data_IF_603814883774
#
_entry.id   IF_603814883774
#
_cell.length_a   1.000
_cell.length_b   1.000
_cell.length_c   1.000
_cell.angle_alpha   90.00
_cell.angle_beta   90.00
_cell.angle_gamma   90.00
#
_symmetry.space_group_name_H-M   'P 1'
#
loop_
_entity.id
_entity.type
_entity.pdbx_description
1 polymer ?
#
# COMPACT_ATOMS: atom_id res chain seq x y z
N UNK A 1 20.82 -2.45 -14.84
CA UNK A 1 21.07 -1.84 -13.54
C UNK A 1 22.83 -2.95 -13.00
N UNK A 2 23.29 -1.39 -12.31
CA UNK A 2 24.62 -1.86 -12.10
C UNK A 2 24.54 -2.96 -10.34
N UNK A 3 25.27 -4.27 -10.68
CA UNK A 3 25.09 -4.98 -9.65
C UNK A 3 26.04 -4.42 -8.46
N UNK A 4 27.10 -3.68 -8.84
CA UNK A 4 28.29 -3.30 -7.71
C UNK A 4 28.24 -2.86 -6.66
N UNK A 5 27.16 -2.29 -6.53
CA UNK A 5 26.51 -1.40 -5.04
C UNK A 5 25.92 -2.92 -4.04
N UNK A 6 25.70 -3.33 -4.67
CA UNK A 6 24.46 -4.43 -4.32
C UNK A 6 25.93 -5.86 -3.52
N UNK A 7 27.05 -6.00 -4.59
CA UNK A 7 28.29 -6.91 -4.14
C UNK A 7 29.10 -6.73 -3.23
N UNK A 8 29.41 -5.13 -3.19
CA UNK A 8 29.71 -4.28 -2.23
C UNK A 8 29.19 -4.47 -0.64
N UNK A 9 27.79 -4.54 -0.91
CA UNK A 9 27.04 -4.65 0.44
C UNK A 9 26.61 -5.76 0.79
N UNK A 10 26.95 -6.62 0.08
CA UNK A 10 26.87 -8.47 0.84
C UNK A 10 27.81 -8.53 1.31
N UNK A 11 29.40 -7.77 1.11
CA UNK A 11 30.35 -8.16 1.98
C UNK A 11 30.72 -7.22 3.12
N UNK A 12 30.25 -5.94 2.86
CA UNK A 12 30.66 -5.12 4.11
C UNK A 12 29.74 -5.69 5.21
N UNK A 13 28.32 -6.44 4.84
CA UNK A 13 27.24 -6.97 5.69
C UNK A 13 27.56 -8.13 6.29
N UNK A 14 28.77 -8.62 5.53
CA UNK A 14 29.42 -10.00 6.34
C UNK A 14 28.48 -11.58 5.98
N UNK A 15 27.55 -10.88 4.61
CA UNK A 15 26.58 -12.34 3.94
C UNK A 15 27.28 -13.19 3.30
N UNK A 16 28.60 -12.44 2.43
CA UNK A 16 29.40 -13.33 1.65
C UNK A 16 31.20 -13.57 2.28
N UNK A 17 31.25 -14.73 2.21
CA UNK A 17 32.91 -14.61 2.87
C UNK A 17 33.52 -14.42 1.20
N UNK A 18 34.76 -14.09 1.79
CA UNK A 18 36.18 -14.06 0.83
C UNK A 18 36.08 -15.48 -0.18
N UNK A 19 36.19 -15.36 -1.19
CA UNK A 19 36.10 -16.92 -1.96
C UNK A 19 34.92 -17.60 -1.87
N UNK A 20 33.80 -17.16 -1.58
CA UNK A 20 32.62 -17.33 -1.84
C UNK A 20 32.08 -17.07 -2.70
N UNK A 21 30.96 -17.47 -3.69
CA UNK A 21 30.39 -16.90 -5.02
C UNK A 21 28.60 -16.79 -4.90
N UNK A 22 28.48 -14.94 -5.35
CA UNK A 22 27.00 -14.87 -5.36
C UNK A 22 26.07 -14.86 -7.08
N UNK A 23 24.95 -15.37 -7.14
CA UNK A 23 24.26 -14.60 -8.08
C UNK A 23 23.46 -13.79 -7.85
N UNK A 24 23.60 -12.72 -8.32
CA UNK A 24 22.83 -11.34 -8.70
C UNK A 24 21.76 -11.23 -9.37
N UNK A 25 20.57 -11.20 -9.43
CA UNK A 25 19.25 -10.86 -10.44
C UNK A 25 18.31 -10.01 -9.69
N UNK A 26 18.47 -8.78 -10.78
CA UNK A 26 17.73 -7.82 -10.46
C UNK A 26 16.29 -7.71 -11.30
N UNK A 27 15.22 -7.76 -10.02
CA UNK A 27 14.23 -7.85 -9.75
C UNK A 27 13.18 -6.73 -10.45
N UNK A 28 12.31 -6.36 -10.96
CA UNK A 28 11.71 -5.50 -11.98
C UNK A 28 10.67 -5.24 -11.25
N UNK A 29 9.84 -3.68 -11.43
CA UNK A 29 8.84 -3.41 -10.87
C UNK A 29 8.92 -2.16 -9.47
N UNK A 30 10.14 -2.11 -9.17
CA UNK A 30 10.40 -1.05 -8.37
C UNK A 30 10.44 0.11 -9.04
N UNK A 31 10.11 1.80 -8.95
CA UNK A 31 10.56 2.45 -9.86
C UNK A 31 11.57 3.66 -8.89
N UNK A 32 11.14 3.55 -7.61
CA UNK A 32 12.15 4.05 -6.21
C UNK A 32 13.08 3.56 -5.81
N UNK A 33 13.35 1.90 -6.12
CA UNK A 33 14.76 1.47 -5.71
C UNK A 33 14.61 0.45 -7.00
N UNK A 34 16.22 -0.27 -6.32
CA UNK A 34 16.55 -0.90 -6.68
C UNK A 34 16.55 -2.41 -6.26
N UNK A 35 15.44 -2.96 -6.72
CA UNK A 35 15.46 -4.80 -6.10
C UNK A 35 15.74 -5.65 -6.58
N UNK A 36 17.05 -6.13 -5.84
CA UNK A 36 17.48 -7.61 -6.13
C UNK A 36 17.86 -9.20 -5.35
N UNK A 37 17.26 -9.87 -6.36
CA UNK A 37 17.33 -11.30 -5.69
C UNK A 37 18.92 -11.65 -5.41
N UNK A 38 19.43 -12.18 -4.60
CA UNK A 38 20.44 -12.47 -4.15
C UNK A 38 20.87 -13.67 -3.92
N UNK A 39 21.50 -14.66 -4.61
CA UNK A 39 21.35 -16.46 -4.30
C UNK A 39 22.76 -16.70 -3.77
N UNK A 40 22.74 -16.71 -2.34
CA UNK A 40 24.09 -16.57 -1.45
C UNK A 40 24.49 -18.04 -1.06
N UNK A 41 25.42 -19.08 -1.00
CA UNK A 41 25.80 -20.24 -0.86
C UNK A 41 24.51 -21.49 0.01
N UNK A 42 24.23 -20.61 0.89
CA UNK A 42 23.34 -21.01 1.81
C UNK A 42 21.65 -20.81 2.13
N UNK A 43 21.68 -19.43 1.35
CA UNK A 43 20.06 -19.19 1.11
C UNK A 43 20.09 -18.00 0.32
N UNK A 44 19.04 -17.50 0.31
CA UNK A 44 18.45 -16.64 -1.25
C UNK A 44 18.23 -15.86 -0.13
N UNK A 45 18.51 -13.76 -0.53
CA UNK A 45 17.79 -13.16 0.16
C UNK A 45 17.52 -11.77 -1.03
N UNK A 46 16.49 -10.81 -0.70
CA UNK A 46 16.33 -9.69 -0.84
C UNK A 46 17.16 -8.38 -0.71
N UNK A 47 17.64 -7.75 -1.39
CA UNK A 47 18.05 -6.50 -1.08
C UNK A 47 17.44 -5.44 -1.76
N UNK A 48 17.03 -4.31 -0.97
CA UNK A 48 16.42 -3.23 -1.33
C UNK A 48 17.08 -2.16 -0.88
N UNK A 49 17.49 -1.23 -2.45
CA UNK A 49 18.17 -0.23 -1.80
C UNK A 49 17.30 0.96 -2.54
N UNK A 50 17.02 2.19 -1.83
CA UNK A 50 16.92 3.50 -2.29
C UNK A 50 17.08 4.35 -3.44
N UNK A 51 16.61 4.62 -4.15
CA UNK A 51 16.99 5.72 -4.98
C UNK A 51 16.72 7.42 -4.99
N UNK A 52 18.04 8.46 -5.18
CA UNK A 52 17.24 9.57 -5.26
C UNK A 52 16.04 9.88 -6.14
N UNK A 53 16.90 9.31 -7.05
CA UNK A 53 16.03 9.81 -8.73
C UNK A 53 15.60 8.02 -8.91
N UNK A 54 14.13 8.57 -9.14
CA UNK A 54 13.32 7.19 -9.76
C UNK A 54 13.60 6.96 -11.02
N UNK A 55 13.18 5.76 -11.82
CA UNK A 55 13.58 5.27 -13.04
C UNK A 55 11.82 5.64 -13.91
N UNK A 56 11.58 7.17 -13.81
CA UNK A 56 11.18 7.33 -15.21
C UNK A 56 11.62 8.11 -15.87
N UNK A 57 11.08 8.71 -16.91
CA UNK A 57 11.25 9.79 -17.56
C UNK A 57 11.42 11.11 -17.35
N UNK A 58 10.20 11.50 -16.57
CA UNK A 58 10.65 12.83 -16.02
C UNK A 58 11.75 13.09 -14.30
N UNK A 59 12.11 13.97 -14.31
CA UNK A 59 13.13 14.06 -13.55
C UNK A 59 12.23 14.19 -12.61
N UNK A 60 12.25 12.95 -11.25
CA UNK A 60 11.31 12.65 -10.02
C UNK A 60 12.19 12.05 -8.66
N UNK A 61 12.73 13.03 -8.17
CA UNK A 61 13.60 12.71 -6.59
C UNK A 61 12.51 12.61 -5.44
N UNK A 62 13.06 11.86 -4.96
CA UNK A 62 12.60 11.49 -3.51
C UNK A 62 13.50 11.32 -2.62
N UNK A 63 12.97 11.76 -1.13
CA UNK A 63 13.81 11.57 -0.05
C UNK A 63 14.50 9.89 0.06
N UNK A 64 15.66 9.65 0.62
CA UNK A 64 16.03 8.52 0.39
C UNK A 64 15.95 7.84 1.85
N UNK A 65 15.80 8.56 2.51
CA UNK A 65 15.03 8.27 4.18
C UNK A 65 14.28 7.61 4.21
N UNK A 66 13.43 7.28 3.26
CA UNK A 66 12.20 6.32 3.40
C UNK A 66 12.81 5.12 3.31
N UNK A 67 13.72 4.41 3.06
CA UNK A 67 14.56 3.06 3.83
C UNK A 67 14.45 2.53 4.91
N UNK A 68 14.66 3.63 5.62
CA UNK A 68 14.83 3.29 6.96
C UNK A 68 13.55 3.52 7.47
N UNK A 69 12.69 4.00 7.26
CA UNK A 69 11.22 4.19 7.61
C UNK A 69 10.92 2.85 7.14
N UNK A 70 10.98 2.17 6.12
CA UNK A 70 10.16 1.00 5.61
C UNK A 70 10.78 -0.28 6.14
N UNK A 71 12.49 -0.16 6.82
CA UNK A 71 12.82 -0.78 7.50
C UNK A 71 12.35 -1.23 8.87
N UNK A 72 11.33 0.53 9.56
CA UNK A 72 11.47 0.33 11.24
C UNK A 72 9.71 -0.15 10.42
N UNK A 73 9.58 0.27 9.89
CA UNK A 73 7.70 -0.63 9.89
C UNK A 73 7.64 -1.81 9.74
N UNK A 74 8.35 -2.34 8.96
CA UNK A 74 8.93 -3.83 8.80
C UNK A 74 9.17 -4.29 10.60
N UNK A 75 9.94 -4.16 10.95
CA UNK A 75 10.13 -4.06 12.52
C UNK A 75 8.79 -4.00 13.31
N UNK A 76 8.05 -3.22 12.81
CA UNK A 76 7.28 -3.34 13.95
C UNK A 76 6.11 -3.43 13.83
N UNK A 77 6.01 -4.33 12.00
CA UNK A 77 5.00 -5.02 12.20
C UNK A 77 4.73 -5.71 12.51
N UNK A 78 6.23 -6.82 12.21
CA UNK A 78 6.59 -8.67 12.77
C UNK A 78 5.99 -8.53 14.06
N UNK A 79 6.76 -7.32 15.12
CA UNK A 79 6.44 -7.73 16.70
C UNK A 79 5.07 -7.66 16.32
N UNK A 80 4.02 -6.84 16.19
CA UNK A 80 2.13 -7.01 15.69
C UNK A 80 2.13 -8.03 16.10
N UNK A 81 2.27 -8.63 14.51
CA UNK A 81 1.90 -9.27 14.10
C UNK A 81 2.68 -10.25 12.99
N UNK A 82 3.12 -11.24 13.97
CA UNK A 82 4.08 -12.06 12.79
C UNK A 82 3.75 -12.72 11.51
N UNK A 83 5.37 -12.51 10.76
CA UNK A 83 5.22 -13.11 9.60
C UNK A 83 3.93 -12.53 8.59
N UNK A 84 3.80 -10.89 9.31
CA UNK A 84 3.09 -9.86 8.43
C UNK A 84 3.91 -9.13 7.42
N UNK A 85 5.06 -9.08 7.75
CA UNK A 85 6.39 -8.41 6.59
C UNK A 85 7.25 -9.29 6.64
N UNK A 86 8.20 -9.34 5.39
CA UNK A 86 9.36 -10.17 5.37
C UNK A 86 10.57 -9.50 6.69
N UNK A 87 10.99 -10.80 6.68
CA UNK A 87 11.74 -11.28 7.85
C UNK A 87 12.92 -10.28 7.11
N UNK A 88 13.66 -9.73 8.33
CA UNK A 88 15.01 -8.63 7.88
C UNK A 88 16.53 -9.38 8.79
N UNK A 89 17.50 -9.00 7.43
CA UNK A 89 18.28 -9.62 7.64
C UNK A 89 19.66 -8.34 8.08
N UNK A 90 19.82 -7.60 7.65
CA UNK A 90 21.13 -6.42 7.63
C UNK A 90 21.05 -5.44 7.13
N UNK A 91 21.02 -4.40 7.04
CA UNK A 91 20.52 -2.93 7.08
C UNK A 91 22.37 -2.43 6.74
N UNK A 92 22.02 -1.87 5.45
CA UNK A 92 23.89 -0.60 5.46
C UNK A 92 22.92 0.63 5.55
N UNK A 93 22.89 1.55 6.33
CA UNK A 93 22.89 2.96 6.80
C UNK A 93 23.40 3.94 5.26
N UNK A 94 24.24 4.05 5.56
CA UNK A 94 25.27 4.92 4.31
C UNK A 94 24.82 4.52 3.02
N UNK A 95 24.47 3.17 2.70
CA UNK A 95 24.66 2.91 1.19
C UNK A 95 22.66 2.80 1.04
N UNK A 96 22.11 3.37 2.04
CA UNK A 96 20.59 3.06 2.39
C UNK A 96 19.97 1.75 1.81
N UNK A 97 20.31 0.66 2.10
CA UNK A 97 19.92 -0.30 1.60
C UNK A 97 19.30 -1.26 2.73
N UNK A 98 18.10 -2.23 2.51
CA UNK A 98 18.60 -3.47 3.62
C UNK A 98 18.62 -5.22 2.81
N UNK A 99 18.69 -5.83 3.60
CA UNK A 99 18.52 -6.85 2.91
C UNK A 99 17.32 -7.55 3.91
N UNK A 100 16.84 -8.57 3.18
CA UNK A 100 15.30 -9.23 3.39
C UNK A 100 15.49 -10.58 3.05
N UNK A 101 14.70 -11.38 3.84
CA UNK A 101 13.80 -12.95 3.28
C UNK A 101 13.68 -12.58 1.60
N UNK A 102 14.47 -13.39 0.49
CA UNK A 102 13.24 -13.64 -0.43
C UNK A 102 12.11 -14.42 -0.09
N UNK A 103 11.17 -13.93 -0.56
CA UNK A 103 10.00 -14.36 -0.42
C UNK A 103 9.71 -14.77 -2.07
N UNK A 104 9.61 -16.23 -2.00
CA UNK A 104 9.86 -17.37 -3.44
C UNK A 104 7.96 -16.89 -4.17
N UNK A 105 8.12 -16.48 -5.03
CA UNK A 105 6.66 -16.07 -5.90
C UNK A 105 5.73 -17.26 -6.09
N UNK A 106 6.60 -18.94 -6.01
CA UNK A 106 5.56 -19.50 -6.08
C UNK A 106 4.79 -20.09 -4.83
N UNK A 107 5.46 -19.97 -4.00
CA UNK A 107 5.00 -19.69 -2.48
C UNK A 107 4.18 -19.05 -2.05
N UNK A 108 4.30 -17.52 -2.20
CA UNK A 108 3.84 -16.38 -2.05
C UNK A 108 3.71 -15.58 -3.17
N UNK A 109 2.05 -15.97 -4.19
CA UNK A 109 2.16 -15.66 -4.90
C UNK A 109 1.02 -13.94 -4.83
N UNK A 110 1.22 -12.77 -5.75
CA UNK A 110 1.60 -11.69 -5.47
C UNK A 110 -0.67 -11.63 -5.66
N UNK A 111 -0.85 -10.73 -4.53
CA UNK A 111 -2.56 -10.58 -5.04
C UNK A 111 -3.15 -9.84 -5.78
N UNK A 112 -2.35 -9.04 -6.56
CA UNK A 112 -2.69 -8.16 -7.72
C UNK A 112 -2.82 -9.01 -8.58
N UNK A 113 -1.96 -10.27 -8.94
CA UNK A 113 -1.85 -11.20 -10.08
C UNK A 113 -3.13 -11.68 -9.82
N UNK A 114 -2.94 -12.48 -8.60
CA UNK A 114 -4.46 -13.57 -8.52
C UNK A 114 -5.90 -12.74 -8.69
N UNK A 115 -5.78 -11.84 -8.26
CA UNK A 115 -7.38 -10.72 -8.82
C UNK A 115 -7.50 -10.33 -9.90
N UNK A 116 -6.58 -10.09 -11.05
CA UNK A 116 -6.42 -10.66 -12.60
C UNK A 116 -6.83 -11.41 -12.98
N UNK A 117 -6.37 -12.83 -12.21
CA UNK A 117 -6.67 -14.23 -13.12
C UNK A 117 -8.16 -14.26 -12.46
N UNK A 118 -8.89 -13.10 -11.80
CA UNK A 118 -10.31 -13.52 -11.00
C UNK A 118 -10.31 -14.56 -9.89
N UNK A 119 -9.45 -15.07 -9.07
CA UNK A 119 -9.35 -15.11 -8.29
C UNK A 119 -9.74 -14.41 -6.80
N UNK A 120 -10.55 -15.18 -6.30
CA UNK A 120 -11.59 -14.22 -5.02
C UNK A 120 -11.44 -15.01 -4.12
N UNK A 121 -10.81 -14.58 -3.43
CA UNK A 121 -10.59 -15.68 -1.65
C UNK A 121 -11.30 -14.50 -0.91
N UNK A 122 -12.28 -14.49 -0.27
CA UNK A 122 -12.48 -13.80 0.37
C UNK A 122 -12.18 -14.24 2.03
N UNK A 123 -11.86 -15.37 2.61
CA UNK A 123 -10.99 -15.84 3.55
C UNK A 123 -9.42 -14.64 3.97
N UNK A 124 -8.82 -15.12 2.49
CA UNK A 124 -7.45 -13.87 2.31
C UNK A 124 -7.83 -12.84 2.58
N UNK A 125 -9.05 -12.07 2.04
CA UNK A 125 -9.10 -10.82 2.14
C UNK A 125 -9.41 -10.53 3.55
N UNK A 126 -10.03 -11.34 4.43
CA UNK A 126 -10.25 -11.27 6.12
C UNK A 126 -9.69 -11.09 6.52
N UNK A 127 -8.28 -11.58 6.03
CA UNK A 127 -7.12 -12.15 6.84
C UNK A 127 -6.23 -10.90 6.52
N UNK A 128 -6.23 -10.42 5.60
CA UNK A 128 -5.30 -8.85 5.04
C UNK A 128 -6.44 -7.75 5.93
N UNK A 129 -7.28 -7.63 6.20
CA UNK A 129 -8.21 -6.86 7.27
C UNK A 129 -7.77 -7.04 8.11
N UNK A 130 -7.69 -8.42 9.24
CA UNK A 130 -7.13 -8.63 10.52
C UNK A 130 -5.78 -8.28 10.44
N UNK A 131 -4.67 -8.50 10.09
CA UNK A 131 -3.60 -8.33 10.13
C UNK A 131 -3.02 -6.72 10.51
N UNK A 132 -3.59 -5.55 9.18
CA UNK A 132 -3.60 -4.43 9.33
C UNK A 132 -4.34 -4.14 10.54
N UNK A 133 -5.18 -4.33 10.62
CA UNK A 133 -6.18 -3.52 12.00
C UNK A 133 -5.28 -4.45 13.47
N UNK A 134 -4.79 -5.07 13.16
CA UNK A 134 -3.15 -6.14 14.38
C UNK A 134 -1.64 -4.74 14.53
N UNK A 135 -2.33 -4.65 13.62
CA UNK A 135 -0.59 -3.73 13.08
C UNK A 135 -1.26 -2.24 13.67
N UNK A 136 -2.45 -1.77 13.50
CA UNK A 136 -2.89 -0.38 13.46
C UNK A 136 -3.16 -0.60 15.25
N UNK A 137 -3.93 -1.42 16.16
CA UNK A 137 -4.30 -1.80 17.66
C UNK A 137 -3.08 -1.68 18.04
N UNK A 138 -1.85 -2.34 17.83
CA UNK A 138 -0.38 -2.52 18.35
C UNK A 138 -0.24 -1.22 18.37
N UNK A 139 -0.05 -0.35 17.36
CA UNK A 139 1.11 0.92 17.43
C UNK A 139 -0.02 1.66 18.00
N UNK A 140 -1.35 2.12 18.26
CA UNK A 140 -1.80 2.94 18.66
C UNK A 140 -2.10 3.10 19.80
N UNK A 141 -1.74 1.42 20.62
CA UNK A 141 -1.53 1.09 22.12
C UNK A 141 -0.19 1.75 22.37
N UNK A 142 0.83 2.47 21.12
CA UNK A 142 1.97 2.94 21.62
C UNK A 142 2.30 4.40 20.83
N UNK A 143 1.64 5.51 21.21
CA UNK A 143 1.49 6.48 20.88
C UNK A 143 3.27 7.24 20.45
N UNK A 144 4.81 6.32 21.39
CA UNK A 144 5.67 6.91 21.23
C UNK A 144 5.81 6.24 19.52
N UNK A 145 5.40 5.34 19.08
CA UNK A 145 6.10 5.17 17.31
C UNK A 145 5.75 6.27 16.74
N UNK A 146 5.06 6.86 16.80
CA UNK A 146 5.14 8.08 16.13
C UNK A 146 6.18 9.35 16.06
N UNK A 147 6.88 9.12 17.38
CA UNK A 147 8.08 9.64 17.05
C UNK A 147 9.09 9.32 16.48
N UNK A 148 9.48 7.81 16.03
CA UNK A 148 9.77 7.41 15.22
C UNK A 148 9.41 7.52 13.68
N UNK A 149 8.49 8.11 13.44
CA UNK A 149 8.42 8.38 12.09
C UNK A 149 7.59 10.02 12.12
N UNK A 150 8.82 10.96 11.64
CA UNK A 150 8.86 11.90 11.00
C UNK A 150 8.45 12.28 9.57
N UNK A 151 7.62 11.28 9.37
CA UNK A 151 7.39 11.47 8.14
C UNK A 151 5.98 11.93 7.24
N UNK A 152 5.47 12.49 8.17
CA UNK A 152 4.48 13.52 7.61
C UNK A 152 4.54 14.08 6.11
N UNK A 153 5.77 15.06 5.67
CA UNK A 153 6.16 15.22 4.26
C UNK A 153 6.27 14.55 3.74
N UNK A 154 6.72 12.51 3.83
CA UNK A 154 6.94 12.18 2.72
C UNK A 154 5.80 11.44 2.41
N UNK A 155 4.44 10.97 3.34
CA UNK A 155 3.39 10.63 3.23
C UNK A 155 2.56 11.71 2.66
N UNK A 156 2.26 13.17 2.77
CA UNK A 156 1.99 13.93 2.26
C UNK A 156 2.25 14.19 0.17
N UNK A 157 3.94 14.68 0.34
CA UNK A 157 3.81 14.36 -1.05
C UNK A 157 3.48 12.95 -1.86
N UNK A 158 3.45 12.17 -1.05
CA UNK A 158 3.24 10.51 -2.24
C UNK A 158 1.73 10.33 -2.07
N UNK A 159 0.79 10.70 -1.39
CA UNK A 159 -0.74 10.61 -0.96
C UNK A 159 -1.64 11.44 -0.53
N UNK A 160 -1.12 12.59 -0.11
CA UNK A 160 -2.40 13.49 -0.24
C UNK A 160 -1.71 14.64 -1.58
N UNK A 161 -0.57 15.28 -2.15
CA UNK A 161 -0.30 16.07 -3.10
C UNK A 161 -0.53 14.84 -4.54
N UNK A 162 0.06 13.92 -5.07
CA UNK A 162 0.05 13.01 -5.82
C UNK A 162 -1.58 12.83 -6.35
N UNK A 163 -2.45 12.39 -5.13
CA UNK A 163 -3.69 11.79 -5.44
C UNK A 163 -4.93 12.96 -5.34
N UNK A 164 -4.73 13.58 -3.94
CA UNK A 164 -6.52 14.05 -3.28
C UNK A 164 -5.90 15.66 -4.15
N UNK A 165 -4.79 16.50 -3.91
CA UNK A 165 -4.59 17.75 -4.40
C UNK A 165 -4.80 17.88 -6.24
N UNK A 166 -4.07 16.74 -6.58
CA UNK A 166 -3.85 16.32 -8.15
C UNK A 166 -5.34 16.59 -8.43
N UNK A 167 -6.36 16.06 -7.86
CA UNK A 167 -7.36 16.14 -8.37
C UNK A 167 -8.28 17.37 -8.04
N UNK A 168 -7.89 18.05 -6.96
CA UNK A 168 -8.78 19.39 -6.34
C UNK A 168 -8.39 20.39 -7.44
N UNK A 169 -7.06 20.29 -7.98
CA UNK A 169 -6.37 21.58 -8.56
C UNK A 169 -7.15 21.19 -10.45
N UNK A 170 -7.61 20.13 -10.66
CA UNK A 170 -7.94 19.32 -12.13
C UNK A 170 -9.54 19.33 -11.87
N UNK A 171 -10.43 19.57 -10.75
CA UNK A 171 -11.35 20.03 -10.16
C UNK A 171 -11.47 21.01 -9.26
N UNK A 172 -12.03 21.94 -9.61
CA UNK A 172 -12.06 23.44 -8.80
C UNK A 172 -13.58 22.86 -8.52
N UNK A 173 -14.42 22.60 -8.86
CA UNK A 173 -15.36 22.21 -8.23
C UNK A 173 -16.07 21.12 -7.13
N UNK A 174 -15.02 20.43 -7.11
CA UNK A 174 -14.60 19.24 -6.08
C UNK A 174 -13.93 20.04 -4.90
N UNK A 175 -13.11 20.87 -5.36
CA UNK A 175 -11.95 21.24 -4.21
C UNK A 175 -12.41 20.87 -3.03
N UNK A 176 -13.82 22.03 -2.72
CA UNK A 176 -14.55 22.51 -1.56
C UNK A 176 -14.27 20.83 -0.52
N UNK A 177 -14.81 19.77 -0.84
CA UNK A 177 -14.78 18.53 -0.63
C UNK A 177 -13.51 17.62 -0.63
N UNK A 178 -12.77 18.09 -1.05
CA UNK A 178 -11.33 17.17 -1.32
C UNK A 178 -10.07 17.65 0.24
N UNK A 179 -9.99 19.16 0.03
CA UNK A 179 -9.13 19.90 1.12
C UNK A 179 -9.73 19.29 2.11
N UNK A 180 -10.88 19.00 2.79
CA UNK A 180 -11.23 18.32 3.88
C UNK A 180 -10.63 17.11 3.92
N UNK A 181 -10.89 16.61 3.23
CA UNK A 181 -10.56 15.43 3.70
C UNK A 181 -9.08 15.15 3.35
N UNK A 182 -7.91 15.92 2.79
CA UNK A 182 -6.83 15.78 3.12
C UNK A 182 -6.24 16.46 4.75
N UNK A 183 -6.84 17.44 5.22
CA UNK A 183 -6.87 18.21 6.36
C UNK A 183 -7.10 16.90 7.51
N UNK A 184 -8.60 16.39 7.20
CA UNK A 184 -8.32 15.34 8.47
C UNK A 184 -7.60 14.07 8.64
N UNK A 185 -7.55 13.62 7.27
CA UNK A 185 -6.50 12.43 7.39
C UNK A 185 -4.93 13.11 7.87
N UNK A 186 -4.05 14.13 7.47
CA UNK A 186 -3.24 14.68 7.98
C UNK A 186 -3.30 15.17 9.43
N UNK A 187 -3.97 15.67 9.81
CA UNK A 187 -4.71 15.75 11.26
C UNK A 187 -4.94 14.88 12.68
N UNK A 188 -5.13 13.75 11.44
CA UNK A 188 -5.33 12.36 12.44
C UNK A 188 -4.72 11.52 12.86
N UNK A 189 -4.23 11.28 14.40
CA UNK A 189 -2.88 10.60 14.51
C UNK A 189 -3.28 9.78 15.41
N UNK A 190 -3.93 8.26 15.11
CA UNK A 190 -4.12 7.18 15.85
C UNK A 190 -3.14 5.90 16.08
N UNK A 191 -2.67 5.65 14.16
CA UNK A 191 -1.72 4.71 14.45
C UNK A 191 -0.62 4.71 13.38
N UNK A 192 0.19 3.53 13.32
CA UNK A 192 1.39 3.24 12.35
C UNK A 192 0.74 3.14 11.15
N UNK A 193 0.23 3.98 10.07
CA UNK A 193 -0.28 3.33 8.68
C UNK A 193 1.12 3.29 7.54
N UNK A 194 0.64 2.25 6.82
CA UNK A 194 1.65 1.86 5.86
C UNK A 194 2.06 2.45 4.45
N UNK A 195 0.73 3.35 4.13
CA UNK A 195 0.42 4.29 3.29
C UNK A 195 0.43 3.97 1.68
N UNK A 196 0.43 2.54 1.54
CA UNK A 196 0.15 1.64 0.36
C UNK A 196 -0.68 0.38 -0.02
N UNK A 197 -1.34 0.71 1.21
CA UNK A 197 -2.26 -0.66 1.63
C UNK A 197 -2.41 -1.66 0.03
N UNK A 198 -1.75 -1.81 -1.23
CA UNK A 198 -2.50 -2.21 -1.92
C UNK A 198 -2.03 -3.46 -2.78
N UNK A 199 -3.02 -4.04 -3.66
CA UNK A 199 -2.30 -5.58 -3.60
C UNK A 199 -1.39 -6.16 -4.75
N UNK A 200 -1.16 -4.64 -5.08
CA UNK A 200 0.69 -5.02 -5.80
C UNK A 200 1.60 -5.00 -4.36
N UNK A 201 1.01 -4.56 -3.79
CA UNK A 201 2.10 -4.80 -2.35
C UNK A 201 1.76 -5.80 -0.96
N UNK A 202 1.03 -6.53 -1.44
CA UNK A 202 0.17 -7.59 -1.08
C UNK A 202 0.44 -9.09 -1.37
N UNK A 203 1.30 -9.85 -0.99
CA UNK A 203 1.98 -11.38 -1.37
C UNK A 203 0.92 -12.22 -0.31
N UNK A 204 0.45 -13.09 -1.06
CA UNK A 204 -0.19 -14.07 -0.32
C UNK A 204 0.55 -15.42 -0.31
N UNK A 205 1.18 -15.43 1.33
CA UNK A 205 1.97 -16.34 1.89
C UNK A 205 1.42 -17.52 2.62
N UNK A 206 1.87 -18.77 2.91
CA UNK A 206 1.78 -19.74 3.88
C UNK A 206 1.17 -19.50 4.83
N UNK A 207 1.40 -18.49 5.43
CA UNK A 207 1.12 -18.48 7.24
C UNK A 207 -0.04 -17.46 7.06
N UNK A 208 -0.43 -16.78 5.62
CA UNK A 208 -1.18 -15.04 5.75
C UNK A 208 -0.49 -14.24 4.96
N UNK A 209 -1.11 -12.89 4.64
CA UNK A 209 -0.65 -12.20 3.82
C UNK A 209 0.49 -11.14 4.16
N UNK A 210 1.38 -11.01 3.96
CA UNK A 210 2.94 -10.32 3.61
C UNK A 210 2.90 -8.63 3.19
N UNK A 211 2.58 -7.89 4.22
CA UNK A 211 2.58 -6.52 3.59
C UNK A 211 4.15 -5.86 2.96
N UNK A 212 4.29 -5.25 1.46
CA UNK A 212 5.39 -4.91 1.27
C UNK A 212 5.49 -3.65 0.89
N UNK A 213 6.62 -2.47 0.71
CA UNK A 213 6.48 -0.92 0.11
C UNK A 213 6.19 -0.31 1.20
N UNK A 214 5.74 -0.45 2.43
CA UNK A 214 5.55 0.86 3.68
C UNK A 214 6.63 1.88 3.40
N UNK A 215 7.06 2.56 2.30
CA UNK A 215 7.75 3.34 2.00
C UNK A 215 7.62 4.90 2.13
N UNK A 216 5.74 4.47 1.89
CA UNK A 216 4.49 5.73 2.98
C UNK A 216 4.22 6.00 3.86
N UNK A 217 4.90 4.81 5.07
CA UNK A 217 4.34 4.86 6.55
C UNK A 217 4.77 5.95 7.04
N UNK A 218 3.57 6.72 7.94
CA UNK A 218 3.47 7.59 8.85
C UNK A 218 2.65 6.92 9.99
N UNK A 219 2.72 7.91 11.21
CA UNK A 219 2.00 8.00 12.06
C UNK A 219 0.76 8.72 12.02
N UNK A 220 -0.59 8.51 11.73
CA UNK A 220 -1.36 9.14 11.10
C UNK A 220 -2.78 8.03 11.22
N UNK A 221 -3.63 8.42 10.15
CA UNK A 221 -5.14 7.98 9.96
C UNK A 221 -5.73 6.28 9.68
N UNK A 222 -5.35 5.26 10.26
CA UNK A 222 -5.52 4.24 9.64
C UNK A 222 -6.73 4.04 8.67
N UNK A 223 -7.80 4.94 8.97
CA UNK A 223 -8.46 5.07 7.89
C UNK A 223 -8.33 4.98 6.30
N UNK A 224 -6.97 5.76 5.80
CA UNK A 224 -6.05 5.71 4.85
C UNK A 224 -6.16 4.50 4.15
N UNK A 225 -5.15 3.26 5.26
CA UNK A 225 -4.84 1.87 4.94
C UNK A 225 -6.33 1.54 4.22
N UNK A 226 -7.28 1.25 4.81
CA UNK A 226 -8.41 1.07 4.61
C UNK A 226 -9.01 1.20 3.25
N UNK A 227 -9.29 2.65 3.33
CA UNK A 227 -9.67 3.02 1.97
C UNK A 227 -8.65 3.32 0.78
N UNK A 228 -7.66 2.68 0.79
CA UNK A 228 -6.74 2.84 -0.18
C UNK A 228 -6.72 0.84 -0.55
N UNK A 229 -7.05 0.05 0.32
CA UNK A 229 -6.94 -0.74 -0.53
C UNK A 229 -8.49 -1.50 -0.90
N UNK A 230 -9.50 -1.08 -0.37
CA UNK A 230 -10.69 -1.49 -0.64
C UNK A 230 -10.85 -0.31 -1.83
N UNK A 231 -10.53 0.71 -2.35
CA UNK A 231 -10.49 1.59 -3.60
C UNK A 231 -9.98 0.36 -4.71
N UNK A 232 -8.67 -0.13 -4.44
CA UNK A 232 -8.07 -0.82 -5.34
C UNK A 232 -9.05 -2.39 -5.55
N UNK A 233 -9.72 -2.97 -5.04
CA UNK A 233 -10.56 -3.86 -5.13
C UNK A 233 -12.26 -3.88 -5.28
N UNK A 234 -12.44 -2.18 -5.36
CA UNK A 234 -13.66 -2.11 -5.92
C UNK A 234 -13.24 -1.22 -7.94
N UNK A 235 -12.00 -0.92 -7.95
CA UNK A 235 -11.31 -0.94 -9.39
C UNK A 235 -11.32 -2.21 -10.27
N UNK A 236 -10.84 -3.52 -9.54
CA UNK A 236 -10.97 -4.21 -10.09
C UNK A 236 -12.15 -4.79 -10.71
N UNK A 237 -13.50 -4.03 -10.22
CA UNK A 237 -14.36 -4.90 -10.82
C UNK A 237 -14.64 -4.38 -12.37
N UNK A 238 -13.96 -3.05 -12.96
CA UNK A 238 -13.56 -2.76 -14.34
C UNK A 238 -12.28 -3.96 -14.90
N UNK A 239 -11.45 -4.38 -14.41
CA UNK A 239 -10.26 -5.54 -14.94
C UNK A 239 -10.69 -6.47 -15.33
N UNK A 240 -11.63 -7.22 -14.69
CA UNK A 240 -11.95 -8.47 -14.66
C UNK A 240 -13.45 -8.72 -14.21
N UNK A 241 -14.31 -8.22 -15.31
CA UNK A 241 -15.85 -8.35 -14.80
C UNK A 241 -16.15 -9.28 -14.66
N UNK A 242 -16.05 -10.22 -15.21
CA UNK A 242 -16.55 -11.88 -14.65
C UNK A 242 -16.27 -12.49 -12.90
N UNK A 243 -15.31 -11.41 -12.72
CA UNK A 243 -15.41 -11.81 -10.98
C UNK A 243 -15.94 -10.30 -10.04
N UNK A 244 -16.71 -9.78 -10.54
CA UNK A 244 -17.29 -8.70 -9.77
C UNK A 244 -17.61 -8.90 -8.73
N UNK A 245 -18.73 -10.01 -8.53
CA UNK A 245 -19.54 -10.22 -6.83
C UNK A 245 -18.18 -10.66 -6.20
N UNK A 246 -17.19 -11.56 -7.27
CA UNK A 246 -16.21 -12.00 -5.74
C UNK A 246 -15.39 -10.79 -5.53
N UNK A 247 -14.99 -9.45 -6.20
CA UNK A 247 -14.60 -8.07 -5.50
C UNK A 247 -15.03 -7.45 -4.66
N UNK A 248 -16.63 -7.53 -4.87
CA UNK A 248 -17.60 -7.42 -3.34
C UNK A 248 -17.96 -8.13 -2.49
N UNK A 249 -17.73 -9.47 -2.46
CA UNK A 249 -17.10 -10.24 -1.03
C UNK A 249 -16.16 -10.12 -0.44
N UNK A 250 -15.01 -9.62 -1.38
CA UNK A 250 -13.47 -9.46 -0.91
C UNK A 250 -13.24 -8.24 -0.06
N UNK A 251 -14.36 -6.99 -0.52
CA UNK A 251 -14.66 -5.81 -0.01
C UNK A 251 -14.80 -6.02 1.72
N UNK A 252 -16.64 -6.78 1.09
CA UNK A 252 -17.34 -6.91 2.90
C UNK A 252 -16.10 -7.43 3.80
N UNK A 253 -15.27 -9.22 3.20
CA UNK A 253 -14.72 -9.94 4.23
C UNK A 253 -13.24 -8.82 4.64
N UNK A 254 -13.39 -8.22 4.19
CA UNK A 254 -12.27 -7.61 4.17
C UNK A 254 -12.45 -6.27 5.29
N UNK A 255 -13.51 -5.57 5.38
CA UNK A 255 -13.67 -4.17 5.56
C UNK A 255 -14.33 -4.78 6.95
N UNK A 256 -15.19 -5.95 7.24
CA UNK A 256 -15.93 -6.42 8.26
C UNK A 256 -14.88 -6.71 9.24
N UNK A 257 -13.49 -7.58 9.03
CA UNK A 257 -12.90 -8.26 9.44
C UNK A 257 -11.90 -6.96 9.85
N UNK A 258 -11.82 -6.12 9.30
CA UNK A 258 -11.02 -4.79 9.45
C UNK A 258 -11.87 -3.91 11.24
N UNK A 259 -13.06 -3.46 10.71
CA UNK A 259 -13.38 -2.68 11.64
C UNK A 259 -13.83 -3.72 13.11
N UNK A 260 -14.05 -4.94 12.69
CA UNK A 260 -14.38 -5.57 14.05
C UNK A 260 -12.91 -5.53 14.68
N UNK A 261 -11.72 -5.29 14.92
CA UNK A 261 -10.71 -5.25 15.22
C UNK A 261 -10.32 -3.98 16.01
N UNK A 262 -10.84 -2.38 15.74
CA UNK A 262 -10.60 -1.72 16.16
C UNK A 262 -10.93 -1.46 17.71
N UNK A 263 -9.89 -1.61 18.06
CA UNK A 263 -10.39 -0.54 19.38
C UNK A 263 -9.85 0.37 19.73
N UNK A 264 -9.03 1.40 19.29
CA UNK A 264 -8.33 2.72 19.55
C UNK A 264 -9.37 3.63 19.19
N UNK A 265 -10.36 3.62 18.58
CA UNK A 265 -11.44 4.54 18.40
C UNK A 265 -13.12 3.89 18.01
N UNK A 266 -13.81 4.74 18.28
CA UNK A 266 -15.13 4.25 17.91
C UNK A 266 -14.94 3.83 16.56
N UNK A 267 -15.48 2.64 15.83
CA UNK A 267 -15.51 2.35 15.03
C UNK A 267 -16.07 3.11 13.86
N UNK A 268 -17.51 3.06 14.22
CA UNK A 268 -18.35 3.83 13.26
C UNK A 268 -17.49 5.36 12.44
N UNK A 269 -16.76 5.92 13.65
CA UNK A 269 -16.05 7.08 13.38
C UNK A 269 -15.15 6.92 12.25
N UNK A 270 -13.91 5.40 12.31
CA UNK A 270 -13.15 5.03 11.39
C UNK A 270 -13.60 5.12 10.27
N UNK A 271 -15.36 4.11 9.83
CA UNK A 271 -15.88 3.47 9.33
C UNK A 271 -16.43 4.88 7.89
N UNK A 272 -16.97 5.87 8.77
CA UNK A 272 -17.42 6.91 7.90
C UNK A 272 -15.87 7.86 7.31
N UNK A 273 -14.94 8.01 8.41
CA UNK A 273 -13.55 8.39 7.02
C UNK A 273 -13.06 7.96 6.67
N UNK A 274 -13.12 6.50 6.58
CA UNK A 274 -12.95 5.63 5.31
C UNK A 274 -13.93 5.94 4.10
N UNK A 275 -14.92 6.04 4.00
CA UNK A 275 -16.34 5.87 3.20
C UNK A 275 -16.19 7.32 2.55
N UNK A 276 -15.79 8.66 2.93
CA UNK A 276 -15.86 9.71 2.60
C UNK A 276 -14.51 10.11 1.96
N UNK A 277 -13.22 9.25 2.31
CA UNK A 277 -12.05 9.24 1.18
C UNK A 277 -11.79 8.14 0.29
N UNK A 278 -12.32 7.41 0.52
CA UNK A 278 -12.63 6.01 -0.54
C UNK A 278 -13.10 6.81 -1.85
N UNK A 279 -13.89 7.48 -2.53
CA UNK A 279 -14.38 8.14 -3.21
C UNK A 279 -13.03 9.02 -4.22
N UNK A 280 -12.23 9.89 -3.01
CA UNK A 280 -11.32 10.88 -3.93
C UNK A 280 -10.07 10.17 -4.09
N UNK A 281 -9.96 8.54 -3.09
CA UNK A 281 -8.79 7.92 -4.18
C UNK A 281 -9.17 7.39 -5.10
N UNK A 282 -10.76 6.98 -5.05
CA UNK A 282 -11.11 6.20 -6.77
C UNK A 282 -10.71 7.47 -7.88
N UNK A 283 -11.10 8.16 -7.47
CA UNK A 283 -10.98 9.56 -9.34
C UNK A 283 -9.08 9.64 -9.00
N UNK A 284 -8.76 9.67 -8.18
CA UNK A 284 -7.41 10.10 -8.01
C UNK A 284 -6.41 8.68 -9.12
N UNK A 285 -6.83 7.72 -8.63
CA UNK A 285 -6.83 6.66 -9.60
C UNK A 285 -6.57 6.67 -10.82
N UNK A 286 -7.75 7.25 -11.57
CA UNK A 286 -8.18 7.85 -12.63
C UNK A 286 -7.13 9.38 -13.26
N UNK A 287 -7.32 10.37 -12.39
CA UNK A 287 -6.54 11.32 -12.79
C UNK A 287 -5.71 12.11 -12.14
N UNK A 288 -5.60 11.75 -11.00
CA UNK A 288 -4.25 11.67 -10.67
C UNK A 288 -2.73 11.52 -10.80
N UNK A 289 -1.95 11.61 -10.42
CA UNK A 289 -0.06 11.28 -10.50
C UNK A 289 -0.10 10.06 -10.92
N UNK A 290 -0.81 8.96 -10.23
CA UNK A 290 -0.35 8.08 -10.56
C UNK A 290 -1.79 7.09 -10.34
N UNK A 291 -2.05 7.16 -12.05
CA UNK A 291 -3.54 6.02 -12.62
C UNK A 291 -3.14 4.89 -12.45
N UNK A 292 -4.39 3.97 -12.39
CA UNK A 292 -4.32 2.46 -12.52
C UNK A 292 -3.91 2.06 -14.03
N UNK A 293 -3.03 1.00 -14.41
CA UNK A 293 -2.36 1.48 -15.58
C UNK A 293 -3.60 0.47 -16.37
N UNK A 294 -4.24 -0.90 -15.80
CA UNK A 294 -5.43 -1.67 -16.53
C UNK A 294 -6.79 -1.30 -16.69
N UNK A 295 -6.88 0.24 -16.27
CA UNK A 295 -8.25 1.03 -16.76
C UNK A 295 -8.05 2.02 -17.92
N UNK A 296 -7.70 1.57 -19.68
CA UNK A 296 -7.41 2.32 -20.31
C UNK A 296 -8.71 2.81 -20.90
N UNK A 297 -9.80 2.25 -21.05
CA UNK A 297 -11.09 2.65 -21.94
C UNK A 297 -11.54 4.01 -21.30
N UNK A 298 -12.05 5.05 -22.27
CA UNK A 298 -12.61 6.29 -21.36
C UNK A 298 -14.17 5.63 -21.06
N UNK A 299 -14.78 4.73 -21.60
CA UNK A 299 -16.01 4.59 -21.09
C UNK A 299 -15.91 3.60 -19.14
N UNK A 300 -14.98 3.14 -18.69
CA UNK A 300 -14.53 2.67 -17.76
C UNK A 300 -13.62 3.72 -16.79
N UNK A 301 -13.20 4.95 -17.42
CA UNK A 301 -12.74 5.99 -16.38
C UNK A 301 -13.88 7.03 -16.48
N UNK A 302 -14.96 6.86 -17.58
CA UNK A 302 -16.28 7.65 -16.77
C UNK A 302 -17.08 7.21 -15.91
N UNK A 303 -17.06 5.76 -15.50
CA UNK A 303 -17.89 5.25 -14.63
C UNK A 303 -17.56 5.26 -13.23
N UNK A 304 -16.10 5.05 -13.44
CA UNK A 304 -15.25 5.77 -12.30
C UNK A 304 -15.58 7.03 -11.82
N UNK A 305 -15.42 8.06 -13.09
CA UNK A 305 -15.52 9.51 -12.21
C UNK A 305 -16.91 10.03 -11.89
N UNK A 306 -17.91 9.40 -12.18
CA UNK A 306 -19.05 9.43 -12.43
C UNK A 306 -19.83 9.44 -11.03
N UNK A 307 -19.64 7.86 -10.50
CA UNK A 307 -19.35 7.12 -8.93
C UNK A 307 -18.54 8.46 -7.84
N UNK A 308 -17.45 8.26 -8.39
CA UNK A 308 -16.53 9.30 -7.35
C UNK A 308 -16.68 10.96 -7.37
N UNK A 309 -17.61 11.50 -8.10
CA UNK A 309 -17.72 12.55 -8.18
C UNK A 309 -19.20 12.66 -7.31
N UNK A 310 -20.27 11.77 -7.48
CA UNK A 310 -21.41 11.39 -6.83
C UNK A 310 -21.12 11.45 -5.53
N UNK A 311 -20.11 10.63 -4.58
CA UNK A 311 -19.79 10.50 -3.44
C UNK A 311 -19.19 11.35 -2.83
N UNK A 312 -18.12 12.23 -3.70
CA UNK A 312 -17.69 13.66 -2.81
C UNK A 312 -18.61 14.50 -2.79
N UNK A 313 -19.53 14.69 -3.53
CA UNK A 313 -20.78 15.85 -3.84
C UNK A 313 -21.91 14.98 -2.54
N UNK A 314 -22.29 14.40 -2.71
CA UNK A 314 -23.09 13.39 -1.26
C UNK A 314 -22.52 12.27 -0.60
N UNK A 315 -21.90 12.34 0.35
CA UNK A 315 -20.64 11.79 1.00
C UNK A 315 -22.06 10.77 1.95
N UNK A 316 -21.44 10.01 2.23
CA UNK A 316 -22.32 8.43 2.63
C UNK A 316 -21.40 8.55 4.09
N UNK A 317 -22.26 7.86 5.02
CA UNK A 317 -21.23 7.59 6.24
C UNK A 317 -20.97 5.78 6.55
N UNK A 318 -21.26 5.08 5.50
CA UNK A 318 -20.91 3.58 5.55
C UNK A 318 -20.19 3.24 4.51
N UNK A 319 -19.21 2.38 4.59
CA UNK A 319 -18.89 1.57 3.44
C UNK A 319 -19.25 0.51 2.60
N UNK A 320 -20.53 0.30 2.92
CA UNK A 320 -21.91 -0.32 2.17
C UNK A 320 -21.99 0.24 1.30
N UNK A 321 -22.36 1.63 1.57
CA UNK A 321 -23.57 2.84 0.64
C UNK A 321 -22.42 3.25 -0.59
N UNK A 322 -21.02 3.26 -0.41
CA UNK A 322 -20.29 3.40 -1.23
C UNK A 322 -20.30 2.04 -2.20
N UNK A 323 -20.04 0.93 -1.59
CA UNK A 323 -20.06 0.06 -2.65
C UNK A 323 -21.34 -0.39 -3.41
N UNK A 324 -22.68 0.00 -2.89
CA UNK A 324 -23.65 -0.04 -3.48
C UNK A 324 -24.09 0.94 -4.98
N UNK A 325 -23.98 2.46 -4.37
CA UNK A 325 -23.10 3.23 -5.52
C UNK A 325 -22.23 2.70 -6.64
N UNK A 326 -21.35 1.88 -6.40
CA UNK A 326 -20.43 1.32 -7.16
C UNK A 326 -21.34 0.31 -7.56
N UNK A 327 -21.99 -0.10 -7.06
CA UNK A 327 -22.51 -1.42 -7.85
C UNK A 327 -23.83 -1.40 -9.03
N UNK A 328 -24.59 0.08 -8.82
CA UNK A 328 -25.36 0.63 -9.55
C UNK A 328 -24.93 1.32 -10.68
N UNK A 329 -23.75 1.63 -10.49
CA UNK A 329 -22.96 2.27 -11.73
C UNK A 329 -23.00 1.05 -12.58
N UNK A 330 -22.39 0.24 -12.29
CA UNK A 330 -21.50 -1.29 -13.11
C UNK A 330 -22.83 -2.15 -13.75
N UNK A 331 -23.89 -1.27 -13.43
CA UNK A 331 -25.54 -2.05 -13.52
C UNK A 331 -25.78 -3.03 -13.08
N UNK A 332 -25.67 -3.26 -12.18
CA UNK A 332 -25.97 -4.45 -11.05
C UNK A 332 -27.36 -3.83 -9.96
#
# INVERSE_FOLDING_TARGET
MDPEPMRLAIHSLGLLRDGEEAVLTPLTGGIASDIWKVDLPCETVCIKRALHRLKVKADWFVPIERNLYEWLYYEIADRAAPGSAPRLIARDTEAYLFVMEYLEPAEYPLWKNQLRDGVTDAQFAAEVGRRLATIHSYTAARPEVGEQFPTDAIFYASRMESYLEAIARRYPDLEPYIVPLIHATMHTKHALVHGDVSPKNILNGPRGPVLLDPECAFYGDPAFDLAFCLNHLMLKCLWTPAAREGFFALFRALKDSYLSLVDWEPPDGLEARTARLLPGLFLARIDGKSPVEYITSDEDKETVRRTARRLLLHPVPRLREVADTWWQELGG
#
